data_IF_264290103009
#
_entry.id   IF_264290103009
#
_cell.length_a   1.000
_cell.length_b   1.000
_cell.length_c   1.000
_cell.angle_alpha   90.00
_cell.angle_beta   90.00
_cell.angle_gamma   90.00
#
_symmetry.space_group_name_H-M   'P 1'
#
loop_
_entity.id
_entity.type
_entity.pdbx_description
1 polymer ?
#
# COMPACT_ATOMS: atom_id res chain seq x y z
N UNK A 1 4.57 -11.28 0.80
CA UNK A 1 5.71 -10.69 2.18
C UNK A 1 6.72 -12.08 2.57
N UNK A 2 6.28 -13.38 2.73
CA UNK A 2 6.83 -13.74 3.34
C UNK A 2 7.86 -14.77 2.11
N UNK A 3 7.15 -15.00 0.80
CA UNK A 3 7.59 -15.39 -0.36
C UNK A 3 8.32 -14.10 -1.48
N UNK A 4 8.26 -12.86 -0.88
CA UNK A 4 8.63 -12.45 -1.85
C UNK A 4 8.05 -12.20 -3.57
N UNK A 5 6.80 -12.56 -3.81
CA UNK A 5 6.19 -13.03 -5.02
C UNK A 5 5.50 -11.24 -4.87
N UNK A 6 5.64 -11.64 -6.43
CA UNK A 6 4.54 -10.10 -7.10
C UNK A 6 3.53 -10.26 -6.41
N UNK A 7 2.97 -8.53 -6.45
CA UNK A 7 1.83 -8.08 -5.94
C UNK A 7 1.78 -7.03 -7.24
N UNK A 8 -0.15 -7.07 -7.35
CA UNK A 8 -0.65 -6.33 -8.23
C UNK A 8 -2.19 -5.75 -7.81
N UNK A 9 -2.80 -5.25 -8.80
CA UNK A 9 -4.21 -4.90 -8.78
C UNK A 9 -5.06 -6.42 -9.20
N UNK A 10 -5.79 -6.73 -8.00
CA UNK A 10 -6.56 -7.96 -8.18
C UNK A 10 -8.37 -7.60 -7.99
N UNK A 11 -8.81 -7.55 -6.86
CA UNK A 11 -10.38 -7.29 -6.53
C UNK A 11 -10.65 -5.78 -6.80
N UNK A 12 -9.65 -5.00 -6.76
CA UNK A 12 -10.38 -3.07 -6.89
C UNK A 12 -11.31 -2.85 -5.68
N UNK A 13 -11.75 -3.94 -4.55
CA UNK A 13 -12.95 -3.37 -3.85
C UNK A 13 -12.32 -3.67 -2.32
N UNK A 14 -11.14 -3.43 -2.14
CA UNK A 14 -10.44 -3.44 -1.05
C UNK A 14 -10.40 -4.95 -0.22
N UNK A 15 -10.79 -6.11 -0.92
CA UNK A 15 -10.87 -7.29 0.50
C UNK A 15 -9.46 -7.88 0.38
N UNK A 16 -9.01 -7.75 -1.18
CA UNK A 16 -7.74 -8.78 -1.24
C UNK A 16 -6.22 -8.40 -0.60
N UNK A 17 -6.08 -7.09 -0.13
CA UNK A 17 -5.05 -6.45 0.61
C UNK A 17 -3.30 -6.42 -0.81
N UNK A 18 -3.73 -6.51 -1.53
CA UNK A 18 -2.28 -6.75 -2.68
C UNK A 18 -2.28 -5.65 -3.40
N UNK A 19 -2.97 -5.25 -3.17
CA UNK A 19 -2.55 -3.52 -3.25
C UNK A 19 -2.01 -2.58 -2.74
N UNK A 20 -1.46 -2.58 -1.63
CA UNK A 20 -1.30 -2.21 -0.43
C UNK A 20 0.24 -1.93 -0.77
N UNK A 21 0.34 -0.35 -0.46
CA UNK A 21 1.67 0.80 -1.15
C UNK A 21 1.89 1.43 0.14
N UNK A 22 2.86 2.35 -0.12
CA UNK A 22 3.16 3.50 0.94
C UNK A 22 2.25 4.68 0.13
N UNK A 23 1.21 5.48 0.94
CA UNK A 23 1.11 6.69 0.15
C UNK A 23 0.98 7.67 1.09
N UNK A 24 1.20 8.79 0.46
CA UNK A 24 1.75 10.19 1.28
C UNK A 24 1.98 9.75 2.90
N UNK A 25 3.39 8.98 2.78
CA UNK A 25 4.22 8.34 3.87
C UNK A 25 3.50 7.51 4.93
N UNK A 26 1.75 6.88 4.55
CA UNK A 26 1.21 5.83 5.30
C UNK A 26 1.57 4.76 4.46
N UNK A 27 2.13 3.30 5.25
CA UNK A 27 2.52 2.00 4.22
C UNK A 27 0.88 1.28 4.46
N UNK A 28 0.81 0.03 4.27
CA UNK A 28 -0.40 -0.60 3.74
C UNK A 28 -1.71 -0.08 3.38
N UNK A 29 -1.03 1.28 3.04
CA UNK A 29 -2.35 1.80 2.17
C UNK A 29 -2.85 0.74 0.79
N UNK A 30 -4.13 0.51 0.84
CA UNK A 30 -5.17 -0.11 -0.13
C UNK A 30 -5.43 0.85 -1.35
N UNK A 31 -4.52 1.25 -1.95
CA UNK A 31 -4.61 1.97 -3.38
C UNK A 31 -6.02 1.84 -3.99
N UNK A 32 -6.45 0.65 -3.94
CA UNK A 32 -7.82 0.48 -5.17
C UNK A 32 -9.08 0.93 -4.50
N UNK A 33 -9.02 1.75 -3.07
CA UNK A 33 -10.12 1.82 -2.54
C UNK A 33 -9.67 3.45 -2.26
N UNK A 34 -8.77 3.87 -2.23
CA UNK A 34 -8.08 5.22 -1.60
C UNK A 34 -8.18 6.54 -3.27
N UNK A 35 -8.81 7.32 -2.43
CA UNK A 35 -9.07 8.56 -4.11
C UNK A 35 -7.65 9.03 -4.26
N UNK A 36 -7.29 9.41 -5.54
CA UNK A 36 -6.68 10.07 -6.03
C UNK A 36 -6.76 11.25 -6.11
N UNK A 37 -5.68 12.34 -5.18
CA UNK A 37 -5.48 13.77 -4.87
C UNK A 37 -4.35 14.08 -5.38
N UNK A 38 -4.30 15.39 -6.43
CA UNK A 38 -3.35 16.43 -6.46
C UNK A 38 -2.01 16.23 -5.33
N UNK A 39 -0.80 16.00 -6.24
CA UNK A 39 0.23 15.90 -5.51
C UNK A 39 0.55 14.41 -4.20
N UNK A 40 -0.21 13.51 -4.68
CA UNK A 40 -0.46 12.29 -4.03
C UNK A 40 1.35 11.64 -4.11
N UNK A 41 2.12 11.10 -2.93
CA UNK A 41 3.23 10.54 -3.05
C UNK A 41 3.24 8.93 -2.90
N UNK A 42 3.37 8.10 -4.21
CA UNK A 42 2.95 6.69 -4.25
C UNK A 42 4.97 6.13 -4.26
N UNK A 43 4.60 4.76 -3.08
CA UNK A 43 5.96 4.07 -3.16
C UNK A 43 5.47 2.45 -3.40
N UNK A 44 6.48 2.09 -3.72
CA UNK A 44 6.15 0.27 -3.58
C UNK A 44 6.52 0.14 -2.38
N UNK A 45 5.94 -1.23 -1.20
CA UNK A 45 6.31 -0.89 0.23
C UNK A 45 6.88 -2.76 -0.27
N UNK A 46 8.29 -2.81 0.40
CA UNK A 46 8.77 -4.08 1.08
C UNK A 46 8.73 -4.28 2.05
N UNK A 47 7.98 -5.58 2.38
CA UNK A 47 7.64 -6.17 3.92
C UNK A 47 6.37 -5.35 4.19
N UNK A 48 6.69 -5.37 5.60
CA UNK A 48 4.95 -4.77 5.99
C UNK A 48 5.19 -3.34 6.15
N UNK A 49 6.14 -2.24 6.08
CA UNK A 49 6.12 -1.08 5.96
C UNK A 49 6.32 -0.53 7.53
N UNK A 50 7.12 0.11 7.86
CA UNK A 50 6.81 0.52 9.41
C UNK A 50 6.61 2.07 9.17
N UNK A 51 5.46 2.34 10.13
CA UNK A 51 5.46 3.87 10.47
C UNK A 51 6.59 4.13 11.54
N UNK A 52 7.77 4.69 11.28
CA UNK A 52 8.83 5.53 12.10
C UNK A 52 7.34 6.23 12.83
N UNK A 53 7.41 6.23 14.35
CA UNK A 53 6.55 6.64 15.20
C UNK A 53 5.02 6.02 14.99
N UNK A 54 5.11 4.61 16.42
CA UNK A 54 4.24 4.09 17.45
C UNK A 54 4.90 3.90 18.54
N UNK A 55 5.55 4.91 19.58
CA UNK A 55 5.76 4.52 20.58
C UNK A 55 5.21 5.64 21.49
#
# INVERSE_FOLDING_TARGET
>A
PKRHDPRGIFCGMGVCHDCRMIVNGHPNTRTCITLAEPGCRVQRQEGLGFEEETR
#
